data_IF_256609924924
#
_entry.id   IF_256609924924
#
_cell.length_a   1.000
_cell.length_b   1.000
_cell.length_c   1.000
_cell.angle_alpha   90.00
_cell.angle_beta   90.00
_cell.angle_gamma   90.00
#
_symmetry.space_group_name_H-M   'P 1'
#
loop_
_entity.id
_entity.type
_entity.pdbx_description
1 polymer ?
#
# COMPACT_ATOMS: atom_id res chain seq x y z
N UNK A 1 1.88 -21.62 -14.63
CA UNK A 1 1.68 -20.05 -14.36
C UNK A 1 2.85 -19.96 -13.43
N UNK A 2 3.56 -18.85 -13.40
CA UNK A 2 4.84 -18.43 -12.75
C UNK A 2 4.38 -17.33 -12.50
N UNK A 3 4.02 -17.39 -11.09
CA UNK A 3 3.93 -16.18 -10.65
C UNK A 3 5.48 -15.44 -10.08
N UNK A 4 5.81 -14.46 -10.70
CA UNK A 4 6.82 -13.94 -10.92
C UNK A 4 6.24 -12.69 -9.67
N UNK A 5 6.87 -12.86 -8.35
CA UNK A 5 6.81 -12.39 -7.42
C UNK A 5 7.85 -11.09 -7.38
N UNK A 6 7.52 -9.65 -7.35
CA UNK A 6 8.50 -8.76 -7.59
C UNK A 6 9.78 -8.95 -6.56
N UNK A 7 11.03 -8.93 -7.21
CA UNK A 7 12.09 -8.76 -6.23
C UNK A 7 12.26 -7.12 -5.71
N UNK A 8 12.11 -7.24 -4.59
CA UNK A 8 11.94 -5.68 -3.71
C UNK A 8 12.27 -4.23 -4.58
N UNK A 9 11.67 -3.27 -3.96
CA UNK A 9 12.31 -2.01 -4.14
C UNK A 9 11.46 -0.92 -5.66
N UNK A 10 10.54 -1.63 -6.36
CA UNK A 10 10.16 -0.62 -7.44
C UNK A 10 9.47 0.73 -7.01
N UNK A 11 10.04 1.42 -6.56
CA UNK A 11 9.57 2.54 -5.72
C UNK A 11 7.85 3.52 -7.01
N UNK A 12 6.91 2.97 -6.78
CA UNK A 12 5.84 3.23 -7.19
C UNK A 12 5.84 4.69 -6.93
N UNK A 13 5.16 5.53 -8.13
CA UNK A 13 4.95 6.77 -8.06
C UNK A 13 3.37 7.07 -7.21
N UNK A 14 3.34 8.23 -6.54
CA UNK A 14 2.39 8.49 -5.71
C UNK A 14 1.29 8.69 -6.94
N UNK A 15 -0.14 7.26 -6.44
CA UNK A 15 -1.00 7.35 -7.58
C UNK A 15 -1.84 9.03 -7.24
N UNK A 16 -1.58 9.96 -8.20
CA UNK A 16 -2.02 11.67 -8.26
C UNK A 16 -3.20 11.03 -8.83
N UNK A 17 -3.78 10.44 -9.77
CA UNK A 17 -5.20 10.59 -10.35
C UNK A 17 -6.09 10.35 -9.30
N UNK A 18 -5.82 9.18 -8.47
CA UNK A 18 -6.37 8.20 -7.62
C UNK A 18 -7.05 9.39 -6.86
N UNK A 19 -5.95 9.76 -6.12
CA UNK A 19 -5.94 10.87 -5.16
C UNK A 19 -6.93 12.04 -5.67
N UNK A 20 -6.49 12.56 -6.60
CA UNK A 20 -7.36 13.56 -7.42
C UNK A 20 -8.86 13.65 -7.65
N UNK A 21 -9.09 12.29 -7.85
CA UNK A 21 -10.51 11.14 -8.25
C UNK A 21 -11.21 11.56 -6.95
N UNK A 22 -10.57 10.86 -5.74
CA UNK A 22 -11.35 11.22 -4.32
C UNK A 22 -11.14 12.69 -3.90
N UNK A 23 -10.42 13.49 -3.96
CA UNK A 23 -10.23 14.75 -3.25
C UNK A 23 -11.77 15.48 -4.23
N UNK A 24 -11.63 15.96 -5.56
CA UNK A 24 -12.60 16.21 -6.26
C UNK A 24 -14.43 15.71 -6.32
N UNK A 25 -13.96 14.87 -7.24
CA UNK A 25 -15.24 13.64 -7.08
C UNK A 25 -15.95 12.92 -5.77
N UNK A 26 -15.41 12.38 -4.75
CA UNK A 26 -15.76 11.90 -3.46
C UNK A 26 -16.17 13.05 -2.32
N UNK A 27 -15.02 13.44 -1.85
CA UNK A 27 -14.78 14.63 -1.05
C UNK A 27 -15.49 16.21 -0.97
N UNK A 28 -15.55 16.18 -2.85
CA UNK A 28 -16.24 17.66 -3.08
C UNK A 28 -15.34 18.88 -2.79
N UNK A 29 -13.50 18.47 -2.92
CA UNK A 29 -13.40 19.56 -2.01
C UNK A 29 -12.82 20.25 -3.47
N UNK A 30 -12.74 21.77 -3.25
CA UNK A 30 -12.18 22.82 -3.98
C UNK A 30 -10.63 22.26 -4.46
N UNK A 31 -9.85 22.81 -5.25
CA UNK A 31 -8.51 22.89 -5.28
C UNK A 31 -7.63 23.13 -4.22
N UNK A 32 -7.90 24.50 -3.79
CA UNK A 32 -7.24 25.13 -2.48
C UNK A 32 -7.76 23.94 -1.70
N UNK A 33 -8.76 23.25 -0.97
CA UNK A 33 -8.81 22.56 -0.03
C UNK A 33 -7.79 21.61 -0.32
N UNK A 34 -7.74 20.95 -1.49
CA UNK A 34 -7.31 19.42 -1.36
C UNK A 34 -5.86 20.08 -1.99
N UNK A 35 -5.37 20.79 -1.86
CA UNK A 35 -3.89 21.55 -1.65
C UNK A 35 -3.32 21.70 -0.47
N UNK A 36 -4.96 22.32 0.27
CA UNK A 36 -3.93 22.02 1.96
C UNK A 36 -4.09 20.88 2.40
N UNK A 37 -4.46 19.94 2.19
CA UNK A 37 -4.95 18.97 2.77
C UNK A 37 -3.22 18.34 3.30
N UNK A 38 -3.26 18.10 4.62
CA UNK A 38 -1.88 17.48 4.87
C UNK A 38 -1.74 15.84 4.06
N UNK A 39 -0.84 15.04 3.40
CA UNK A 39 -0.59 13.60 3.15
C UNK A 39 -1.79 12.83 4.34
N UNK A 40 -1.31 12.68 5.63
CA UNK A 40 -2.17 12.09 6.81
C UNK A 40 -3.37 12.33 6.61
N UNK A 41 -3.93 13.43 6.63
CA UNK A 41 -5.57 14.15 6.66
C UNK A 41 -6.17 13.39 5.24
N UNK A 42 -5.10 13.08 4.62
CA UNK A 42 -5.88 12.67 2.71
C UNK A 42 -6.14 11.21 3.37
N UNK A 43 -5.37 10.26 3.74
CA UNK A 43 -4.93 9.01 3.86
C UNK A 43 -5.77 8.40 4.99
N UNK A 44 -6.51 9.85 6.29
CA UNK A 44 -7.60 9.23 7.18
C UNK A 44 -8.82 9.20 6.34
N UNK A 45 -9.38 10.56 5.38
CA UNK A 45 -10.03 10.52 4.76
C UNK A 45 -10.35 9.29 3.71
N UNK A 46 -9.59 8.79 2.83
CA UNK A 46 -9.09 7.38 2.25
C UNK A 46 -9.83 6.23 3.22
N UNK A 47 -9.25 5.91 4.52
CA UNK A 47 -9.57 5.22 5.65
C UNK A 47 -11.04 5.60 5.53
N UNK A 48 -11.89 6.67 6.02
CA UNK A 48 -13.28 6.57 5.98
C UNK A 48 -13.83 5.99 5.25
N UNK A 49 -13.53 6.17 3.97
CA UNK A 49 -13.71 5.69 2.57
C UNK A 49 -13.96 4.44 2.55
N UNK A 50 -13.29 3.57 2.59
CA UNK A 50 -12.83 2.42 2.39
C UNK A 50 -12.48 1.14 3.29
N UNK A 51 -13.39 2.09 4.63
CA UNK A 51 -12.79 1.25 5.62
C UNK A 51 -11.26 0.59 5.60
N UNK A 52 -11.19 0.81 7.20
CA UNK A 52 -9.50 -0.15 7.63
C UNK A 52 -8.72 -0.93 6.56
N UNK A 53 -7.70 -0.21 6.33
CA UNK A 53 -6.86 -1.99 5.39
C UNK A 53 -6.04 -2.36 6.70
N UNK A 54 -6.37 -3.77 6.58
CA UNK A 54 -5.09 -4.81 7.39
C UNK A 54 -4.30 -4.06 7.87
N UNK A 55 -3.96 -3.97 9.08
CA UNK A 55 -2.07 -3.55 9.31
C UNK A 55 -1.57 -4.58 8.52
N UNK A 56 -0.43 -4.19 7.80
CA UNK A 56 0.75 -5.15 7.74
C UNK A 56 1.43 -6.49 8.53
N UNK A 57 1.44 -7.39 7.51
CA UNK A 57 1.98 -8.77 8.45
C UNK A 57 2.88 -8.23 9.39
N UNK A 58 2.75 -8.33 11.29
CA UNK A 58 3.74 -7.95 12.34
C UNK A 58 5.21 -8.90 11.63
N UNK A 59 6.28 -7.97 11.98
CA UNK A 59 7.50 -8.80 12.38
C UNK A 59 7.81 -10.30 12.82
N UNK A 60 6.68 -10.46 14.20
CA UNK A 60 6.84 -11.96 14.62
C UNK A 60 6.08 -12.55 13.76
N UNK A 61 4.95 -12.40 13.33
CA UNK A 61 4.31 -13.69 11.51
C UNK A 61 5.10 -13.95 10.59
N UNK A 62 5.73 -12.94 10.54
CA UNK A 62 6.78 -13.18 9.30
C UNK A 62 7.83 -13.77 10.14
N UNK A 63 8.78 -13.78 10.49
CA UNK A 63 9.31 -14.61 11.92
C UNK A 63 9.14 -16.13 11.58
N UNK A 64 7.60 -16.49 12.31
CA UNK A 64 7.07 -17.37 12.42
C UNK A 64 6.51 -18.49 10.57
N UNK A 65 6.50 -17.43 10.11
CA UNK A 65 6.33 -18.11 8.12
C UNK A 65 7.63 -18.60 7.59
N UNK A 66 8.99 -17.51 8.08
CA UNK A 66 10.14 -17.61 7.71
C UNK A 66 10.86 -19.37 8.35
N UNK A 67 10.60 -19.49 9.90
CA UNK A 67 11.18 -20.74 10.68
C UNK A 67 10.33 -22.37 9.88
N UNK A 68 8.79 -21.52 9.18
CA UNK A 68 7.74 -23.05 9.01
C UNK A 68 8.31 -23.15 7.25
N UNK A 69 8.87 -22.43 6.46
CA UNK A 69 8.94 -22.58 5.22
C UNK A 69 10.33 -21.93 5.13
N UNK A 70 11.47 -22.71 5.43
CA UNK A 70 12.29 -22.49 5.48
C UNK A 70 12.83 -22.36 3.40
N UNK A 71 12.89 -21.37 3.08
CA UNK A 71 13.54 -21.46 1.59
C UNK A 71 14.85 -22.52 1.53
N UNK A 72 14.83 -23.60 0.44
CA UNK A 72 15.38 -24.57 0.08
C UNK A 72 16.73 -23.67 -0.91
N UNK A 73 17.89 -23.79 -0.57
CA UNK A 73 18.89 -23.42 -1.59
C UNK A 73 18.63 -24.38 -2.81
N UNK A 74 18.53 -23.79 -4.03
CA UNK A 74 18.23 -24.86 -4.51
C UNK A 74 19.51 -24.84 -5.47
N UNK A 75 20.52 -25.83 -5.41
CA UNK A 75 21.72 -26.35 -5.79
C UNK A 75 21.60 -26.83 -7.27
N UNK A 76 21.85 -25.67 -8.15
CA UNK A 76 21.97 -26.21 -9.17
C UNK A 76 23.22 -26.64 -9.76
N UNK A 77 22.67 -27.87 -10.60
CA UNK A 77 23.96 -28.63 -10.78
C UNK A 77 24.07 -28.20 -12.39
#
# INVERSE_FOLDING_TARGET
>A
MRVLLPSGGETQPFPWREAMAIGFGVLKLSSREFWALTPRELAAAIEGLTGRTPAPMNRATFEDLSRRYPDQAQTER
#
